data_IF_038496182998
#
_entry.id   IF_038496182998
#
_cell.length_a   1.000
_cell.length_b   1.000
_cell.length_c   1.000
_cell.angle_alpha   90.00
_cell.angle_beta   90.00
_cell.angle_gamma   90.00
#
_symmetry.space_group_name_H-M   'P 1'
#
loop_
_entity.id
_entity.type
_entity.pdbx_description
1 polymer ?
#
# COMPACT_ATOMS: atom_id res chain seq x y z
N UNK A 1 -15.45 11.80 2.68
CA UNK A 1 -16.59 11.08 1.54
C UNK A 1 -16.29 9.57 1.82
N UNK A 2 -15.31 8.98 2.72
CA UNK A 2 -15.42 7.63 3.42
C UNK A 2 -13.56 7.50 3.48
N UNK A 3 -13.56 6.43 4.75
CA UNK A 3 -12.61 5.72 4.99
C UNK A 3 -12.57 4.14 4.70
N UNK A 4 -11.33 3.14 4.60
CA UNK A 4 -11.06 2.42 5.28
C UNK A 4 -9.88 1.82 5.40
N UNK A 5 -9.95 1.77 7.08
CA UNK A 5 -9.34 1.40 8.00
C UNK A 5 -8.08 -0.02 7.70
N UNK A 6 -8.70 -0.69 6.95
CA UNK A 6 -8.11 -2.20 6.84
C UNK A 6 -7.35 -2.18 5.31
N UNK A 7 -7.35 -1.13 4.39
CA UNK A 7 -6.38 -0.82 3.32
C UNK A 7 -5.51 0.58 4.05
N UNK A 8 -5.68 1.34 5.04
CA UNK A 8 -4.95 2.54 5.19
C UNK A 8 -5.24 3.83 4.11
N UNK A 9 -6.73 3.69 3.57
CA UNK A 9 -6.86 4.36 2.84
C UNK A 9 -8.13 5.39 3.27
N UNK A 10 -8.24 6.75 3.22
CA UNK A 10 -9.05 8.05 3.38
C UNK A 10 -9.33 8.66 1.69
N UNK A 11 -10.68 8.97 1.40
CA UNK A 11 -11.13 9.57 0.50
C UNK A 11 -11.43 11.08 1.12
N UNK A 12 -11.31 11.91 0.83
CA UNK A 12 -11.37 13.22 1.28
C UNK A 12 -12.07 14.25 -0.41
N UNK A 13 -13.23 15.28 0.27
CA UNK A 13 -13.73 15.95 -0.91
C UNK A 13 -13.76 17.33 -0.52
N UNK A 14 -12.98 18.34 -0.96
CA UNK A 14 -12.84 19.52 -0.86
C UNK A 14 -13.82 20.13 -1.50
N UNK A 15 -14.72 21.77 -1.31
CA UNK A 15 -14.89 22.50 -2.39
C UNK A 15 -14.34 23.40 -2.99
N UNK A 16 -13.25 23.23 -3.73
CA UNK A 16 -12.40 23.77 -4.74
C UNK A 16 -12.45 23.42 -6.57
N UNK A 17 -12.15 24.20 -6.75
CA UNK A 17 -12.30 24.17 -8.43
C UNK A 17 -11.06 24.49 -9.33
N UNK A 18 -10.84 24.14 -10.56
CA UNK A 18 -9.28 24.15 -11.13
C UNK A 18 -8.30 24.00 -10.30
N UNK A 19 -8.29 22.81 -9.81
CA UNK A 19 -7.01 22.93 -8.76
C UNK A 19 -5.92 21.61 -9.51
N UNK A 20 -4.44 22.31 -9.40
CA UNK A 20 -3.88 21.08 -10.16
C UNK A 20 -3.79 19.68 -9.77
N UNK A 21 -3.86 18.51 -10.36
CA UNK A 21 -3.65 17.10 -10.08
C UNK A 21 -2.94 16.15 -10.77
N UNK A 22 -2.89 15.11 -10.17
CA UNK A 22 -1.50 14.16 -10.84
C UNK A 22 -2.55 12.99 -11.17
N UNK A 23 -1.79 12.75 -12.66
CA UNK A 23 -2.89 11.80 -13.00
C UNK A 23 -1.99 10.08 -12.32
N UNK A 24 -3.36 9.31 -12.63
CA UNK A 24 -3.48 7.77 -11.84
C UNK A 24 -2.77 7.20 -12.96
N UNK A 25 -1.30 6.43 -13.01
CA UNK A 25 -0.47 5.71 -13.33
C UNK A 25 -1.38 4.40 -13.44
N UNK A 26 -0.26 3.41 -14.40
CA UNK A 26 -0.54 1.63 -13.86
C UNK A 26 0.35 1.20 -12.93
N UNK A 27 -0.01 0.39 -11.59
CA UNK A 27 1.05 -0.30 -10.77
C UNK A 27 1.03 -1.90 -11.64
N UNK A 28 0.58 -2.11 -12.16
CA UNK A 28 1.05 -3.52 -13.13
C UNK A 28 1.97 -3.27 -14.17
N UNK A 29 2.21 -1.72 -14.48
CA UNK A 29 3.42 -1.84 -15.90
C UNK A 29 4.66 -1.56 -15.09
N UNK A 30 4.63 -1.60 -13.87
CA UNK A 30 6.15 -0.92 -13.27
C UNK A 30 7.08 -1.56 -13.29
N UNK A 31 8.43 -1.51 -13.81
CA UNK A 31 9.78 -2.02 -13.70
C UNK A 31 10.44 -1.95 -11.91
N UNK A 32 10.59 -3.10 -11.67
CA UNK A 32 11.91 -2.93 -10.90
C UNK A 32 13.24 -2.07 -11.25
N UNK A 33 13.61 -1.11 -10.81
CA UNK A 33 14.54 -0.20 -11.28
C UNK A 33 14.05 1.11 -12.06
N UNK A 34 12.85 1.47 -12.21
CA UNK A 34 12.47 2.74 -12.87
C UNK A 34 11.95 3.62 -11.53
N UNK A 35 12.49 4.97 -12.18
CA UNK A 35 12.44 6.21 -10.98
C UNK A 35 11.33 5.93 -10.27
N UNK A 36 11.44 6.27 -9.07
CA UNK A 36 10.24 6.20 -8.04
C UNK A 36 10.49 7.79 -7.13
N UNK A 37 9.61 8.83 -7.10
CA UNK A 37 9.73 10.10 -7.13
C UNK A 37 8.95 9.97 -5.85
N UNK A 38 8.89 10.29 -4.66
CA UNK A 38 8.17 10.60 -3.59
C UNK A 38 8.31 12.13 -2.95
N UNK A 39 6.45 12.63 -2.99
CA UNK A 39 6.46 14.03 -2.49
C UNK A 39 5.67 13.79 -1.33
N UNK A 40 5.72 15.14 -0.14
CA UNK A 40 5.22 14.79 0.85
C UNK A 40 5.70 16.05 1.16
N UNK A 41 5.06 15.81 3.12
CA UNK A 41 5.41 17.24 3.63
C UNK A 41 6.28 17.06 5.13
N UNK A 42 7.90 16.09 5.11
CA UNK A 42 8.20 15.65 6.39
C UNK A 42 8.65 16.79 7.21
N UNK A 43 8.57 16.63 8.74
CA UNK A 43 7.90 17.35 9.57
C UNK A 43 7.77 18.73 9.64
N UNK A 44 6.42 18.67 8.68
CA UNK A 44 5.83 19.62 8.54
C UNK A 44 6.53 21.06 7.86
N UNK A 45 7.38 21.12 7.14
CA UNK A 45 8.39 22.10 5.94
C UNK A 45 7.51 22.67 5.25
N UNK A 46 6.40 21.91 4.64
CA UNK A 46 5.56 23.11 3.74
C UNK A 46 5.17 24.62 4.16
N UNK A 47 5.03 24.34 5.68
CA UNK A 47 4.84 26.02 6.18
C UNK A 47 5.93 26.86 5.64
N UNK A 48 7.03 26.42 5.75
CA UNK A 48 8.24 27.62 5.34
C UNK A 48 8.34 27.94 4.05
N UNK A 49 7.71 27.35 3.06
CA UNK A 49 7.71 27.55 1.61
C UNK A 49 6.84 27.44 0.62
N UNK A 50 5.69 26.26 0.89
CA UNK A 50 4.29 26.06 0.35
C UNK A 50 4.88 25.53 -0.88
N UNK A 51 5.65 24.58 -0.53
CA UNK A 51 6.47 23.37 -1.41
C UNK A 51 6.40 22.59 -0.75
N UNK A 52 5.97 21.19 -1.97
CA UNK A 52 6.06 19.66 -1.02
C UNK A 52 7.88 19.47 -1.05
N UNK A 53 8.16 18.52 -0.15
CA UNK A 53 9.82 17.96 -0.21
C UNK A 53 9.53 16.88 -1.27
N UNK A 54 10.54 16.88 -2.03
CA UNK A 54 10.50 15.95 -3.21
C UNK A 54 11.77 14.91 -2.65
N UNK A 55 12.00 13.92 -2.63
CA UNK A 55 12.70 12.75 -2.69
C UNK A 55 13.02 11.78 -3.77
N UNK A 56 13.68 11.12 -4.72
CA UNK A 56 13.83 10.43 -5.12
C UNK A 56 14.87 9.19 -4.87
N UNK A 57 14.60 8.39 -5.91
CA UNK A 57 15.02 6.58 -5.68
C UNK A 57 14.93 5.95 -6.99
N UNK A 58 15.03 4.53 -6.72
CA UNK A 58 13.85 3.41 -7.68
C UNK A 58 12.81 2.87 -6.94
N UNK A 59 13.00 1.88 -7.74
CA UNK A 59 11.19 0.97 -7.50
C UNK A 59 12.38 -0.17 -7.43
N UNK A 60 12.23 -0.30 -5.47
CA UNK A 60 13.38 -1.34 -5.52
C UNK A 60 12.57 -3.34 -5.28
N UNK A 61 11.51 -3.23 -5.19
CA UNK A 61 10.46 -4.44 -5.22
C UNK A 61 8.87 -4.60 -5.67
N UNK A 62 8.47 -5.19 -6.30
CA UNK A 62 6.73 -5.19 -6.17
C UNK A 62 6.25 -6.18 -5.78
N UNK A 63 5.06 -6.55 -4.83
CA UNK A 63 4.70 -7.82 -4.36
C UNK A 63 4.81 -7.93 -3.06
N UNK A 64 5.13 -6.90 -2.40
CA UNK A 64 5.84 -6.84 -0.74
C UNK A 64 4.91 -7.44 -0.14
N UNK A 65 4.45 -8.42 0.42
CA UNK A 65 3.48 -8.43 1.66
C UNK A 65 4.12 -8.33 2.92
N UNK A 66 3.61 -7.38 3.59
CA UNK A 66 4.26 -7.15 5.12
C UNK A 66 3.41 -7.67 6.26
N UNK A 67 2.10 -8.39 5.41
CA UNK A 67 0.71 -8.59 6.30
C UNK A 67 0.29 -7.80 7.08
N UNK A 68 -0.45 -8.01 8.26
CA UNK A 68 -1.30 -7.37 9.09
C UNK A 68 0.03 -6.69 10.11
N UNK A 69 -0.48 -5.25 10.59
CA UNK A 69 0.12 -3.92 11.00
C UNK A 69 -0.54 -3.26 11.99
N UNK A 70 -1.20 -3.53 13.21
CA UNK A 70 -2.21 -2.59 13.51
C UNK A 70 -3.31 -3.03 12.94
N UNK A 71 -4.00 -3.98 12.93
CA UNK A 71 -5.82 -3.79 12.03
C UNK A 71 -5.43 -3.46 10.61
N UNK A 72 -4.25 -3.25 10.10
CA UNK A 72 -3.98 -2.71 8.53
C UNK A 72 -3.42 -4.03 7.75
N UNK A 73 -4.00 -4.27 6.52
CA UNK A 73 -3.09 -5.34 5.39
C UNK A 73 -2.45 -4.20 4.41
N UNK A 74 -1.49 -4.66 4.61
CA UNK A 74 -0.35 -4.14 4.19
C UNK A 74 0.35 -5.44 3.04
N UNK A 75 -0.67 -5.69 1.94
CA UNK A 75 -0.28 -6.23 0.64
C UNK A 75 -0.10 -6.01 -0.61
N UNK A 76 0.88 -6.66 -1.30
CA UNK A 76 0.98 -6.01 -2.66
C UNK A 76 1.75 -4.92 -2.95
N UNK A 77 2.37 -4.22 -1.63
CA UNK A 77 3.32 -2.97 -1.74
C UNK A 77 4.15 -2.75 -3.03
N UNK A 78 4.76 -2.01 -3.03
CA UNK A 78 5.56 -1.00 -3.99
C UNK A 78 7.04 -0.74 -2.52
N UNK A 79 7.87 -1.76 -2.81
CA UNK A 79 9.21 -0.77 -1.73
C UNK A 79 9.94 0.25 -2.99
N UNK A 80 9.89 1.01 -2.27
CA UNK A 80 11.26 1.94 -2.75
C UNK A 80 12.31 2.37 -1.80
N UNK A 81 13.72 2.61 -2.40
CA UNK A 81 14.50 3.54 -1.63
C UNK A 81 14.39 4.73 -1.72
N UNK A 82 13.69 5.41 -2.35
CA UNK A 82 13.13 7.10 -2.10
C UNK A 82 12.94 7.33 -0.82
N UNK A 83 13.62 8.25 -0.12
CA UNK A 83 13.56 8.51 1.36
C UNK A 83 12.29 8.56 1.52
N UNK A 84 11.34 8.28 2.32
CA UNK A 84 9.86 8.18 3.15
C UNK A 84 10.33 8.12 4.39
N UNK A 85 9.72 9.59 5.24
CA UNK A 85 10.04 9.81 6.40
C UNK A 85 8.35 10.19 6.87
N UNK A 86 8.50 10.77 8.40
CA UNK A 86 7.24 10.80 8.77
C UNK A 86 6.45 12.43 8.18
N UNK A 87 5.47 12.51 7.64
CA UNK A 87 4.76 13.64 6.96
C UNK A 87 4.48 13.20 5.35
N UNK A 88 5.47 12.45 4.91
CA UNK A 88 5.56 11.72 3.55
C UNK A 88 4.11 10.59 3.50
N UNK A 89 3.42 9.86 4.77
CA UNK A 89 2.43 9.24 4.48
C UNK A 89 1.89 10.10 3.91
N UNK A 90 0.65 8.89 2.69
CA UNK A 90 -0.07 9.95 2.44
C UNK A 90 -0.09 10.49 0.88
N UNK A 91 1.19 11.30 0.77
CA UNK A 91 2.01 11.69 -0.46
C UNK A 91 2.10 10.58 -1.69
N UNK A 92 1.87 11.06 -2.76
CA UNK A 92 2.13 10.02 -4.18
C UNK A 92 3.47 9.81 -3.81
N UNK A 93 3.92 9.11 -4.46
CA UNK A 93 4.84 8.25 -4.93
C UNK A 93 5.02 8.02 -6.82
N UNK A 94 5.41 9.41 -7.66
CA UNK A 94 5.15 9.41 -8.89
C UNK A 94 6.11 8.54 -9.93
N UNK A 95 6.10 8.14 -10.92
CA UNK A 95 7.69 7.47 -12.23
C UNK A 95 8.01 8.91 -12.46
N UNK A 96 8.68 8.74 -13.49
CA UNK A 96 9.75 9.52 -14.36
C UNK A 96 8.76 10.09 -15.13
N UNK A 97 7.40 9.73 -15.53
CA UNK A 97 6.49 10.90 -16.38
C UNK A 97 5.69 11.74 -15.86
N UNK A 98 5.68 11.63 -14.16
CA UNK A 98 4.96 12.69 -13.35
C UNK A 98 3.46 12.08 -13.19
N UNK A 99 3.27 10.91 -13.76
CA UNK A 99 1.90 9.59 -12.76
C UNK A 99 2.16 9.24 -11.49
N UNK A 100 1.19 9.24 -11.19
CA UNK A 100 1.08 8.55 -9.61
C UNK A 100 0.73 6.90 -9.42
N UNK A 101 1.88 6.51 -9.19
CA UNK A 101 2.10 5.01 -9.46
C UNK A 101 1.50 4.31 -7.65
N UNK A 102 1.78 4.71 -6.78
CA UNK A 102 1.26 4.56 -5.32
C UNK A 102 1.31 5.42 -4.64
N UNK A 103 0.76 5.59 -3.13
CA UNK A 103 0.38 5.88 -2.23
C UNK A 103 1.66 6.29 -0.77
N UNK A 104 2.93 6.45 -0.91
CA UNK A 104 3.57 6.61 0.73
C UNK A 104 2.94 6.38 1.64
N UNK A 105 3.44 5.32 2.61
CA UNK A 105 2.25 4.81 3.68
C UNK A 105 3.54 4.29 4.88
N UNK A 106 4.25 3.52 4.63
CA UNK A 106 4.95 3.05 5.93
C UNK A 106 6.66 2.68 5.85
N UNK A 107 7.27 2.75 6.40
CA UNK A 107 9.00 2.55 6.19
C UNK A 107 9.56 1.30 7.19
N UNK A 108 10.34 0.49 6.90
CA UNK A 108 11.05 -0.71 7.82
C UNK A 108 11.97 0.18 8.56
N UNK A 109 12.04 0.43 9.82
CA UNK A 109 13.43 0.86 10.52
C UNK A 109 13.46 0.17 11.50
N UNK A 110 14.48 0.48 12.25
CA UNK A 110 14.59 0.24 13.64
C UNK A 110 15.19 1.48 14.72
N UNK A 111 14.63 2.58 14.11
CA UNK A 111 15.61 4.09 14.57
C UNK A 111 14.37 4.96 13.98
N UNK A 112 14.45 5.97 14.18
CA UNK A 112 13.50 7.38 13.39
C UNK A 112 14.00 7.68 12.00
N UNK A 113 13.71 7.28 11.07
CA UNK A 113 13.59 7.90 9.75
C UNK A 113 14.12 6.56 8.52
N UNK A 114 14.18 7.05 7.07
CA UNK A 114 14.48 6.01 6.39
C UNK A 114 15.72 5.35 6.31
N UNK A 115 15.75 3.92 6.14
CA UNK A 115 16.98 3.57 5.92
C UNK A 115 17.54 3.26 4.77
N UNK A 116 16.04 3.80 3.16
CA UNK A 116 16.33 3.20 2.38
C UNK A 116 15.43 2.25 1.89
N UNK A 117 14.05 2.00 3.00
CA UNK A 117 13.17 0.46 2.48
C UNK A 117 11.93 1.53 3.52
N UNK A 118 10.97 1.67 1.95
CA UNK A 118 10.04 2.67 2.28
C UNK A 118 9.05 1.79 1.22
N UNK A 119 7.79 1.96 1.44
CA UNK A 119 6.85 1.24 1.04
C UNK A 119 6.08 1.91 0.66
N UNK A 120 4.93 1.64 -0.45
CA UNK A 120 3.27 2.57 -1.11
C UNK A 120 2.23 1.52 -1.59
N UNK A 121 1.56 1.81 -1.27
CA UNK A 121 -0.11 1.38 -1.70
C UNK A 121 -0.16 1.73 -2.79
N UNK A 122 0.31 0.40 -3.95
CA UNK A 122 0.12 0.53 -5.04
C UNK A 122 -1.46 1.44 -5.78
N UNK A 123 -1.35 1.96 -6.87
CA UNK A 123 -2.30 3.31 -7.19
C UNK A 123 -3.52 2.09 -7.74
N UNK A 124 -3.38 0.95 -8.13
CA UNK A 124 -4.95 0.00 -8.62
C UNK A 124 -5.58 -0.34 -7.62
N UNK A 125 -4.72 -0.75 -6.52
CA UNK A 125 -6.06 -1.12 -5.07
C UNK A 125 -6.44 -0.01 -4.74
N UNK A 126 -5.60 1.43 -4.45
CA UNK A 126 -6.25 3.03 -4.22
C UNK A 126 -7.11 3.46 -5.55
N UNK A 127 -7.43 3.15 -6.83
CA UNK A 127 -8.26 2.94 -7.79
C UNK A 127 -9.67 2.12 -7.08
N UNK A 128 -9.24 0.91 -6.58
CA UNK A 128 -10.55 0.10 -6.40
C UNK A 128 -11.14 0.46 -4.93
N UNK A 129 -10.28 0.95 -3.84
CA UNK A 129 -11.17 1.16 -2.76
C UNK A 129 -12.14 2.72 -3.31
N UNK A 130 -11.19 3.85 -3.47
CA UNK A 130 -11.51 4.75 -4.12
C UNK A 130 -13.22 4.65 -4.46
N UNK A 131 -13.24 3.59 -5.83
CA UNK A 131 -14.56 3.40 -6.58
C UNK A 131 -15.53 2.81 -5.37
N UNK A 132 -15.36 1.87 -4.47
CA UNK A 132 -16.08 1.50 -3.69
C UNK A 132 -16.31 2.69 -2.45
N UNK A 133 -15.67 3.37 -2.23
CA UNK A 133 -16.22 4.55 -1.20
C UNK A 133 -16.86 5.79 -1.86
N UNK A 134 -16.78 5.93 -2.99
CA UNK A 134 -17.26 7.10 -3.81
C UNK A 134 -19.04 6.37 -4.04
N UNK A 135 -19.35 4.94 -4.54
CA UNK A 135 -20.44 4.18 -4.69
C UNK A 135 -21.36 3.82 -3.70
N UNK A 136 -20.35 3.25 -2.39
CA UNK A 136 -21.06 2.81 -1.17
C UNK A 136 -21.14 3.77 0.30
N UNK A 137 -20.03 4.64 0.00
CA UNK A 137 -19.62 5.01 1.30
C UNK A 137 -18.67 4.50 2.06
N UNK A 138 -17.95 3.05 1.88
CA UNK A 138 -17.70 2.41 2.28
C UNK A 138 -16.68 0.99 1.26
N UNK A 139 -15.81 -0.06 1.85
CA UNK A 139 -15.50 -0.81 1.25
C UNK A 139 -15.84 -2.31 1.65
N UNK A 140 -16.60 -2.84 0.94
CA UNK A 140 -17.10 -4.12 1.18
C UNK A 140 -16.45 -4.97 1.42
N UNK A 141 -16.11 -5.54 2.88
CA UNK A 141 -15.44 -7.05 3.35
C UNK A 141 -16.39 -8.31 3.86
N UNK A 142 -17.57 -7.82 4.10
CA UNK A 142 -18.92 -9.15 4.38
C UNK A 142 -19.10 -10.21 3.74
N UNK A 143 -18.10 -10.66 2.82
CA UNK A 143 -18.52 -12.10 2.14
C UNK A 143 -17.47 -12.79 2.89
N UNK A 144 -17.99 -14.09 2.72
CA UNK A 144 -17.68 -15.67 3.33
C UNK A 144 -17.74 -16.26 2.96
N UNK A 145 -16.21 -16.91 3.06
CA UNK A 145 -15.82 -17.90 1.55
C UNK A 145 -16.22 -19.37 1.72
N UNK A 146 -17.04 -19.62 3.10
CA UNK A 146 -17.61 -21.15 3.09
C UNK A 146 -16.17 -21.86 3.95
N UNK A 147 -15.18 -21.81 3.95
CA UNK A 147 -13.64 -22.60 4.21
C UNK A 147 -12.86 -21.67 5.22
N UNK A 148 -12.39 -22.58 6.16
CA UNK A 148 -11.23 -22.39 7.35
C UNK A 148 -10.43 -22.41 6.96
N UNK A 149 -9.23 -22.16 7.11
CA UNK A 149 -8.27 -22.16 6.72
C UNK A 149 -6.93 -22.22 7.61
N UNK A 150 -5.62 -22.76 7.86
CA UNK A 150 -4.62 -22.46 8.78
C UNK A 150 -3.20 -22.41 8.04
N UNK A 151 -2.43 -21.91 8.58
CA UNK A 151 -1.16 -21.76 7.86
C UNK A 151 -0.35 -22.91 8.40
N UNK A 152 0.22 -23.74 6.89
CA UNK A 152 1.15 -24.91 7.32
C UNK A 152 2.41 -24.43 8.10
N UNK A 153 2.56 -25.12 9.27
CA UNK A 153 3.68 -25.03 10.31
C UNK A 153 4.33 -26.02 9.94
N UNK A 154 5.56 -26.21 10.60
CA UNK A 154 6.79 -27.66 10.05
C UNK A 154 5.83 -29.01 10.96
N UNK A 155 4.94 -28.89 11.30
CA UNK A 155 4.66 -29.82 12.15
C UNK A 155 3.66 -30.56 11.09
N UNK A 156 2.50 -29.54 10.56
CA UNK A 156 1.47 -30.33 10.03
C UNK A 156 2.43 -30.28 8.54
N UNK A 157 3.49 -29.72 7.84
CA UNK A 157 4.19 -30.22 6.83
C UNK A 157 4.77 -31.59 7.07
N UNK A 158 5.37 -32.05 8.39
CA UNK A 158 6.01 -32.82 8.42
C UNK A 158 5.11 -34.31 8.60
N UNK A 159 3.37 -33.88 8.92
CA UNK A 159 2.49 -34.73 9.30
C UNK A 159 1.70 -35.79 7.90
N UNK A 160 1.63 -34.44 7.19
CA UNK A 160 1.44 -34.61 5.70
C UNK A 160 2.53 -34.90 4.18
N UNK A 161 3.65 -35.11 5.09
CA UNK A 161 5.28 -35.26 4.04
C UNK A 161 5.19 -34.33 2.71
N UNK A 162 4.81 -32.70 3.47
CA UNK A 162 4.43 -31.53 2.07
C UNK A 162 6.16 -31.31 2.10
N UNK A 163 6.36 -31.26 0.76
CA UNK A 163 7.36 -30.52 0.56
C UNK A 163 7.89 -28.77 0.76
N UNK A 164 6.76 -28.21 1.24
CA UNK A 164 6.57 -26.88 1.16
C UNK A 164 6.06 -26.36 2.79
N UNK A 165 6.23 -25.99 3.21
CA UNK A 165 5.61 -25.55 4.67
C UNK A 165 5.15 -23.96 4.01
N UNK A 166 4.74 -23.77 3.04
CA UNK A 166 4.50 -22.20 2.73
C UNK A 166 2.98 -22.73 1.94
N UNK A 167 2.09 -22.17 2.22
CA UNK A 167 0.75 -22.09 2.10
C UNK A 167 -0.36 -22.27 3.23
N UNK A 168 -1.55 -22.84 2.79
CA UNK A 168 -2.29 -22.83 3.63
C UNK A 168 -3.34 -24.79 3.52
N UNK A 169 -3.50 -25.07 4.93
CA UNK A 169 -4.62 -26.23 4.68
C UNK A 169 -5.90 -25.70 5.08
N UNK A 170 -7.15 -26.27 4.53
CA UNK A 170 -8.54 -25.65 4.47
C UNK A 170 -8.64 -27.18 5.66
N UNK A 171 -9.23 -26.67 6.91
CA UNK A 171 -9.48 -27.25 7.86
C UNK A 171 -10.73 -27.57 8.00
N UNK A 172 -11.44 -26.92 7.64
CA UNK A 172 -13.26 -26.78 7.47
C UNK A 172 -13.70 -26.60 6.54
N UNK A 173 -14.74 -27.21 5.68
CA UNK A 173 -15.44 -26.36 4.73
C UNK A 173 -16.68 -26.35 5.11
N UNK A 174 -17.68 -25.46 4.72
CA UNK A 174 -19.09 -25.52 5.34
C UNK A 174 -20.00 -25.74 4.27
N UNK A 175 -21.05 -26.25 4.67
CA UNK A 175 -21.96 -26.55 3.28
C UNK A 175 -23.04 -26.04 3.53
N UNK A 176 -23.03 -25.24 2.17
CA UNK A 176 -24.53 -23.87 1.72
C UNK A 176 -25.69 -24.39 2.32
#
# INVERSE_FOLDING_TARGET
VGTDKSSDIALLKIEADNLPYLRFGNSEDILIGEWAIALGNPFGLFELNDQPTVTVGVISAMGMNLGVIKERYYLNMIQTDASINSGNSGGPLVNGIGEMIGMNTIIWTEGAGSVGVGFAIPINTIKNVIKELKENGKVRRDFWTGISIHSIDDGIAKYYNLKSKYGVIVTKVEAN
#
